data_IF_003607995654
#
_entry.id   IF_003607995654
#
_cell.length_a   1.000
_cell.length_b   1.000
_cell.length_c   1.000
_cell.angle_alpha   90.00
_cell.angle_beta   90.00
_cell.angle_gamma   90.00
#
_symmetry.space_group_name_H-M   'P 1'
#
loop_
_entity.id
_entity.type
_entity.pdbx_description
1 polymer ?
#
# COMPACT_ATOMS: atom_id res chain seq x y z
N UNK A 1 -5.29 -15.36 -0.45
CA UNK A 1 -4.58 -14.35 0.39
C UNK A 1 -3.56 -15.51 1.02
N UNK A 2 -2.14 -15.35 0.22
CA UNK A 2 -1.56 -16.38 0.52
C UNK A 2 -0.42 -16.67 2.34
N UNK A 3 -0.12 -15.30 2.60
CA UNK A 3 -0.05 -14.71 4.23
C UNK A 3 -0.58 -13.80 5.05
N UNK A 4 -2.03 -13.62 4.96
CA UNK A 4 -2.66 -13.47 5.60
C UNK A 4 -4.20 -14.24 5.39
N UNK A 5 -5.09 -13.44 6.64
CA UNK A 5 -6.40 -13.69 6.24
C UNK A 5 -7.31 -12.97 6.00
N UNK A 6 -8.51 -13.05 5.40
CA UNK A 6 -9.28 -11.51 5.04
C UNK A 6 -9.28 -10.72 6.14
N UNK A 7 -9.60 -11.00 7.11
CA UNK A 7 -9.94 -10.52 8.51
C UNK A 7 -8.82 -9.45 9.10
N UNK A 8 -7.59 -9.91 8.53
CA UNK A 8 -6.37 -9.37 8.81
C UNK A 8 -6.14 -8.12 7.65
N UNK A 9 -6.65 -8.59 6.83
CA UNK A 9 -6.48 -7.24 5.44
C UNK A 9 -7.44 -6.84 5.44
N UNK A 10 -8.48 -6.76 6.14
CA UNK A 10 -9.91 -5.63 6.33
C UNK A 10 -9.32 -5.04 7.65
N UNK A 11 -8.73 -5.18 8.41
CA UNK A 11 -8.39 -5.09 10.09
C UNK A 11 -7.05 -3.78 9.15
N UNK A 12 -6.03 -3.93 8.20
CA UNK A 12 -5.22 -3.44 7.94
C UNK A 12 -5.49 -2.58 7.29
N UNK A 13 -6.57 -2.36 6.22
CA UNK A 13 -7.56 -1.40 5.36
C UNK A 13 -7.63 -0.04 5.86
N UNK A 14 -9.11 -0.83 7.35
CA UNK A 14 -9.64 -0.08 7.99
C UNK A 14 -8.89 0.66 9.16
N UNK A 15 -7.59 0.21 9.51
CA UNK A 15 -6.54 1.43 10.21
C UNK A 15 -6.02 2.08 9.05
N UNK A 16 -5.44 1.56 8.03
CA UNK A 16 -4.99 2.54 7.13
C UNK A 16 -6.18 3.24 6.71
N UNK A 17 -6.97 3.24 6.02
CA UNK A 17 -7.84 4.69 5.98
C UNK A 17 -8.34 5.38 7.48
N UNK A 18 -8.41 4.68 8.34
CA UNK A 18 -8.38 5.83 9.71
C UNK A 18 -7.38 6.77 9.60
N UNK A 19 -5.77 6.24 9.38
CA UNK A 19 -5.11 6.99 9.43
C UNK A 19 -4.53 8.51 8.65
N UNK A 20 -5.40 8.06 7.27
CA UNK A 20 -5.30 8.50 5.96
C UNK A 20 -6.32 9.97 6.18
N UNK A 21 -7.23 9.88 7.33
CA UNK A 21 -7.85 10.94 7.92
C UNK A 21 -7.33 11.83 8.66
N UNK A 22 -6.19 11.89 9.04
CA UNK A 22 -5.40 13.12 9.92
C UNK A 22 -4.14 12.51 9.17
N UNK A 23 -3.40 11.87 8.91
CA UNK A 23 -1.89 12.19 7.87
C UNK A 23 -1.93 11.86 6.80
N UNK A 24 -0.59 12.26 5.91
CA UNK A 24 -0.43 12.61 4.61
C UNK A 24 0.57 11.45 4.26
N UNK A 25 0.36 11.38 2.90
CA UNK A 25 0.86 10.14 1.72
C UNK A 25 2.47 10.32 2.10
N UNK A 26 3.34 9.64 2.62
CA UNK A 26 4.95 10.22 1.45
C UNK A 26 4.77 8.72 0.82
N UNK A 27 5.87 9.68 -0.53
CA UNK A 27 6.11 8.12 -1.26
C UNK A 27 7.39 8.06 -1.78
N UNK A 28 8.21 7.48 -1.72
CA UNK A 28 9.36 7.02 -1.68
C UNK A 28 9.75 6.91 -3.05
N UNK A 29 10.42 8.02 -3.22
CA UNK A 29 10.98 8.41 -4.90
C UNK A 29 12.18 7.72 -5.52
N UNK A 30 12.23 6.09 -5.40
CA UNK A 30 12.69 5.15 -6.25
C UNK A 30 12.38 5.70 -8.02
N UNK A 31 13.24 5.89 -8.72
CA UNK A 31 13.56 5.64 -9.95
C UNK A 31 12.97 5.17 -10.77
N UNK A 32 12.77 4.06 -10.31
CA UNK A 32 11.94 2.60 -11.10
C UNK A 32 10.85 2.70 -10.72
N UNK A 33 10.18 3.50 -10.13
CA UNK A 33 8.75 4.07 -9.66
C UNK A 33 7.76 4.97 -10.38
N UNK A 34 9.24 5.81 -10.41
CA UNK A 34 8.47 7.05 -11.62
C UNK A 34 8.54 6.75 -12.78
N UNK A 35 9.57 5.78 -13.82
CA UNK A 35 9.44 5.40 -14.85
C UNK A 35 8.13 4.77 -15.19
N UNK A 36 7.38 3.81 -14.03
CA UNK A 36 6.54 3.21 -14.70
C UNK A 36 5.30 3.43 -14.16
N UNK A 37 4.92 4.20 -13.20
CA UNK A 37 3.85 5.45 -12.93
C UNK A 37 3.63 6.23 -14.21
N UNK A 38 4.88 6.80 -15.02
CA UNK A 38 5.05 7.26 -15.90
C UNK A 38 3.79 6.54 -17.28
N UNK A 39 4.87 5.42 -17.34
CA UNK A 39 4.54 4.53 -18.64
C UNK A 39 2.91 4.28 -18.50
N UNK A 40 2.77 4.33 -17.21
CA UNK A 40 0.66 3.61 -17.04
C UNK A 40 0.20 4.90 -16.91
N UNK A 41 0.40 6.50 -17.35
CA UNK A 41 0.28 8.12 -17.14
C UNK A 41 -1.05 7.98 -16.00
N UNK A 42 -0.30 7.60 -14.49
CA UNK A 42 -0.39 7.38 -13.34
C UNK A 42 0.37 8.67 -12.59
N UNK A 43 -0.88 10.03 -12.32
CA UNK A 43 -0.70 11.14 -12.08
C UNK A 43 -0.15 10.74 -10.57
N UNK A 44 0.29 11.89 -9.46
CA UNK A 44 0.20 11.86 -8.09
C UNK A 44 -0.96 11.55 -7.43
N UNK A 45 -1.90 12.51 -8.07
CA UNK A 45 -3.32 12.46 -7.45
C UNK A 45 -4.26 11.15 -7.45
N UNK A 46 -3.98 10.08 -8.80
CA UNK A 46 -4.62 8.91 -9.34
C UNK A 46 -3.84 8.03 -7.90
N UNK A 47 -2.81 7.91 -7.58
CA UNK A 47 -2.04 7.04 -6.21
C UNK A 47 -2.75 7.69 -5.25
N UNK A 48 -3.41 8.15 -4.44
CA UNK A 48 -4.12 8.42 -3.67
C UNK A 48 -5.53 7.99 -3.41
N UNK A 49 -6.15 8.51 -4.95
CA UNK A 49 -7.07 7.50 -5.23
C UNK A 49 -7.34 6.13 -5.37
N UNK A 50 -6.40 5.47 -5.51
CA UNK A 50 -5.96 3.85 -5.90
C UNK A 50 -6.03 3.37 -4.82
N UNK A 51 -5.08 4.12 -3.97
CA UNK A 51 -4.73 3.61 -2.14
C UNK A 51 -6.17 3.89 -1.28
N UNK A 52 -7.02 5.27 -1.73
CA UNK A 52 -8.24 5.10 -0.76
C UNK A 52 -9.44 3.96 -1.34
N UNK A 53 -9.20 3.58 -2.28
CA UNK A 53 -10.15 2.64 -2.92
C UNK A 53 -9.85 1.06 -2.72
N UNK A 54 -8.76 1.29 -1.97
CA UNK A 54 -8.13 -0.35 -2.11
C UNK A 54 -9.32 -1.08 -1.44
N UNK A 55 -9.54 -2.78 -1.76
CA UNK A 55 -10.06 -3.86 -1.22
C UNK A 55 -9.16 -4.74 -0.59
N UNK A 56 -10.09 -5.89 0.06
CA UNK A 56 -9.51 -6.94 0.70
C UNK A 56 -9.21 -7.91 -0.97
N UNK A 57 -10.00 -7.63 -1.69
CA UNK A 57 -9.61 -7.96 -2.69
C UNK A 57 -8.40 -7.83 -3.64
N UNK A 58 -7.63 -6.46 -3.73
CA UNK A 58 -6.54 -6.43 -4.04
C UNK A 58 -5.11 -6.63 -3.22
N UNK A 59 -5.54 -7.17 -2.54
CA UNK A 59 -4.32 -7.92 -1.51
C UNK A 59 -3.54 -8.79 -2.56
N UNK A 60 -2.57 -8.76 -2.60
CA UNK A 60 -1.31 -10.00 -3.19
C UNK A 60 -0.47 -10.25 -2.26
N UNK A 61 0.36 -9.76 -1.27
CA UNK A 61 0.98 -10.07 -0.08
C UNK A 61 1.10 -9.51 1.14
N UNK A 62 1.64 -10.40 2.28
CA UNK A 62 1.76 -9.56 3.40
C UNK A 62 0.94 -10.09 4.84
N UNK A 63 1.30 -9.91 5.52
CA UNK A 63 2.15 -9.07 6.01
C UNK A 63 3.99 -9.55 5.79
N UNK A 64 4.69 -8.60 5.32
CA UNK A 64 5.90 -9.03 4.98
C UNK A 64 7.04 -8.03 5.98
N UNK A 65 7.99 -9.05 6.56
CA UNK A 65 8.63 -7.93 7.76
C UNK A 65 9.77 -7.39 6.83
N UNK A 66 10.78 -6.11 7.38
CA UNK A 66 11.12 -5.46 6.57
C UNK A 66 12.69 -6.20 7.24
N UNK A 67 13.44 -6.71 6.30
CA UNK A 67 14.85 -7.16 6.68
C UNK A 67 16.17 -5.91 6.47
N UNK A 68 15.69 -5.02 5.94
CA UNK A 68 16.55 -4.07 6.20
C UNK A 68 16.18 -2.88 7.35
N UNK A 69 15.34 -2.85 7.60
CA UNK A 69 15.03 -2.26 8.61
C UNK A 69 13.97 -2.80 9.60
N UNK A 70 14.51 -3.63 10.82
CA UNK A 70 13.47 -4.38 11.46
C UNK A 70 12.56 -3.53 12.56
N UNK A 71 13.02 -2.24 12.17
CA UNK A 71 12.59 -1.37 13.51
C UNK A 71 11.12 -0.96 13.08
N UNK A 72 10.68 -1.19 11.51
CA UNK A 72 9.46 -0.58 11.28
C UNK A 72 8.58 -1.85 10.99
N UNK A 73 7.39 -0.97 10.75
CA UNK A 73 5.95 -1.79 10.51
C UNK A 73 6.25 -2.90 9.71
N UNK A 74 5.80 -4.12 9.49
CA UNK A 74 5.25 -5.06 8.83
C UNK A 74 4.93 -4.34 7.09
N UNK A 75 5.12 -4.45 6.02
CA UNK A 75 4.66 -4.14 4.67
C UNK A 75 3.61 -5.07 3.98
N UNK A 76 2.82 -4.34 3.52
CA UNK A 76 1.65 -5.02 2.80
C UNK A 76 1.25 -4.62 1.36
N UNK A 77 1.37 -6.05 0.65
CA UNK A 77 1.38 -5.59 -1.05
C UNK A 77 -0.12 -5.62 -1.40
N UNK A 78 -0.42 -4.58 -2.62
CA UNK A 78 -1.56 -4.85 -3.04
C UNK A 78 -1.64 -4.43 -4.32
N UNK A 79 -2.13 -5.01 -5.54
CA UNK A 79 -2.36 -5.13 -6.59
C UNK A 79 -3.57 -3.71 -7.31
N UNK A 80 -3.32 -3.26 -8.45
CA UNK A 80 -4.25 -2.01 -9.52
C UNK A 80 -4.40 -2.47 -10.25
#
# INVERSE_FOLDING_TARGET
MPNSTKEQVESFLNDLHTKLNVFSIVFEQRDKNRQALSDLEITHSQRIDFILSMKPEDYVDGPIKDTNDTTRPDYWVFGI
#
